data_IF_296280704430
#
_entry.id   IF_296280704430
#
_cell.length_a   1.000
_cell.length_b   1.000
_cell.length_c   1.000
_cell.angle_alpha   90.00
_cell.angle_beta   90.00
_cell.angle_gamma   90.00
#
_symmetry.space_group_name_H-M   'P 1'
#
loop_
_entity.id
_entity.type
_entity.pdbx_description
1 polymer ?
#
# COMPACT_ATOMS: atom_id res chain seq x y z
N UNK A 1 16.42 12.10 -3.07
CA UNK A 1 15.31 12.11 -3.26
C UNK A 1 14.41 12.90 -2.07
N UNK A 2 13.82 11.89 -1.34
CA UNK A 2 13.32 11.84 0.38
C UNK A 2 13.34 13.17 0.90
N UNK A 3 14.74 13.41 1.38
CA UNK A 3 15.29 15.19 1.74
C UNK A 3 14.64 16.01 0.93
N UNK A 4 14.98 15.87 -0.11
CA UNK A 4 14.31 17.31 -1.40
C UNK A 4 13.03 16.96 -1.24
N UNK A 5 12.77 16.34 -1.03
CA UNK A 5 10.81 16.33 -1.08
C UNK A 5 10.02 16.73 0.32
N UNK A 6 10.64 16.10 1.43
CA UNK A 6 10.65 16.77 2.72
C UNK A 6 10.91 18.66 2.51
N UNK A 7 11.90 18.98 2.00
CA UNK A 7 12.67 19.99 1.98
C UNK A 7 11.90 21.09 0.87
N UNK A 8 10.75 20.55 0.09
CA UNK A 8 10.32 20.54 -0.44
C UNK A 8 8.34 20.87 0.12
N UNK A 9 8.54 20.76 1.25
CA UNK A 9 7.51 20.91 2.14
C UNK A 9 6.28 19.35 1.90
N UNK A 10 6.92 18.25 1.50
CA UNK A 10 6.03 16.99 1.27
C UNK A 10 5.79 15.89 2.84
N UNK A 11 4.16 16.18 2.63
CA UNK A 11 3.64 15.55 3.98
C UNK A 11 3.55 14.11 3.78
N UNK A 12 4.01 13.85 3.14
CA UNK A 12 3.59 12.32 2.67
C UNK A 12 4.82 11.79 1.37
N UNK A 13 5.56 10.79 1.72
CA UNK A 13 6.75 10.01 0.63
C UNK A 13 6.26 8.75 0.43
N UNK A 14 5.79 8.87 -0.71
CA UNK A 14 5.62 7.39 -1.84
C UNK A 14 6.99 7.00 -2.03
N UNK A 15 7.32 5.85 -1.39
CA UNK A 15 8.38 5.08 -1.86
C UNK A 15 8.54 3.59 -2.89
N UNK A 16 9.23 3.30 -4.04
CA UNK A 16 8.70 1.98 -4.32
C UNK A 16 10.03 0.93 -3.60
N UNK A 17 9.79 -0.14 -3.51
CA UNK A 17 10.38 -1.14 -3.41
C UNK A 17 11.31 -1.31 -4.12
N UNK A 18 12.84 -2.16 -3.69
CA UNK A 18 13.41 -3.07 -4.67
C UNK A 18 12.67 -4.37 -5.47
N UNK A 19 12.57 -4.32 -6.30
CA UNK A 19 11.61 -5.26 -7.11
C UNK A 19 12.68 -6.34 -7.57
N UNK A 20 13.96 -6.33 -8.55
CA UNK A 20 14.91 -6.83 -8.19
C UNK A 20 15.83 -7.97 -6.75
N UNK A 21 15.57 -7.31 -5.77
CA UNK A 21 15.57 -8.04 -4.17
C UNK A 21 14.41 -8.65 -4.22
N UNK A 22 13.57 -8.37 -4.48
CA UNK A 22 12.32 -9.22 -3.85
C UNK A 22 12.03 -10.27 -4.92
N UNK A 23 11.77 -10.52 -6.29
CA UNK A 23 12.14 -11.45 -7.11
C UNK A 23 13.28 -12.33 -7.04
N UNK A 24 14.65 -11.47 -6.69
CA UNK A 24 15.25 -13.07 -5.70
C UNK A 24 14.66 -13.50 -4.65
N UNK A 25 14.36 -12.95 -3.79
CA UNK A 25 13.63 -13.41 -2.22
C UNK A 25 14.63 -12.93 -1.77
N UNK A 26 15.76 -11.42 -1.97
CA UNK A 26 16.55 -10.97 -1.00
C UNK A 26 15.63 -9.81 0.19
N UNK A 27 14.46 -10.44 0.81
CA UNK A 27 13.56 -10.05 1.76
C UNK A 27 14.40 -8.79 2.48
N UNK A 28 16.07 -9.20 3.25
CA UNK A 28 16.59 -8.64 4.07
C UNK A 28 17.23 -6.85 3.26
N UNK A 29 17.23 -7.26 2.09
CA UNK A 29 17.95 -6.14 1.01
C UNK A 29 16.34 -4.77 1.02
N UNK A 30 15.32 -5.59 0.58
CA UNK A 30 13.90 -4.89 0.33
C UNK A 30 13.84 -3.98 2.17
N UNK A 31 14.15 -4.92 3.45
CA UNK A 31 13.59 -4.09 4.79
C UNK A 31 14.78 -2.71 5.03
N UNK A 32 15.95 -3.29 4.49
CA UNK A 32 17.20 -2.54 5.23
C UNK A 32 16.92 -1.23 4.53
N UNK A 33 16.58 -1.25 2.97
CA UNK A 33 16.68 -0.15 2.22
C UNK A 33 15.30 0.57 2.93
N UNK A 34 14.22 -0.12 3.17
CA UNK A 34 12.89 0.50 3.36
C UNK A 34 12.92 0.95 4.99
N UNK A 35 13.86 0.67 5.65
CA UNK A 35 14.20 0.99 7.42
C UNK A 35 15.01 2.13 6.84
N UNK A 36 15.93 1.78 5.67
CA UNK A 36 17.06 4.02 5.24
C UNK A 36 15.60 4.76 4.93
N UNK A 37 14.94 4.63 4.14
CA UNK A 37 14.24 5.23 3.57
C UNK A 37 13.11 6.12 4.37
N UNK A 38 12.25 5.46 5.92
CA UNK A 38 11.67 5.53 6.86
C UNK A 38 12.53 6.48 7.46
N UNK A 39 14.13 6.53 7.77
CA UNK A 39 14.76 7.20 8.80
C UNK A 39 14.67 8.32 8.39
N UNK A 40 14.75 9.10 6.74
CA UNK A 40 15.03 9.54 6.34
C UNK A 40 13.27 10.46 6.04
N UNK A 41 12.49 9.82 5.98
CA UNK A 41 11.69 10.73 5.73
C UNK A 41 11.09 11.38 7.46
N UNK A 42 11.66 10.69 8.58
CA UNK A 42 11.16 11.96 9.78
C UNK A 42 10.05 12.01 9.99
N UNK A 43 9.22 12.90 9.88
CA UNK A 43 8.02 12.70 10.63
C UNK A 43 7.03 12.81 9.29
N UNK A 44 7.14 12.89 8.28
CA UNK A 44 6.16 12.38 6.96
C UNK A 44 5.83 11.09 6.66
N UNK A 45 4.59 10.91 6.20
CA UNK A 45 4.37 9.43 6.44
C UNK A 45 4.87 9.53 5.42
N UNK A 46 5.34 7.82 5.38
CA UNK A 46 5.53 6.96 4.15
C UNK A 46 4.64 5.58 3.62
N UNK A 47 4.62 5.78 1.85
CA UNK A 47 3.68 4.96 1.79
C UNK A 47 4.81 4.01 1.04
N UNK A 48 4.59 2.54 1.20
CA UNK A 48 5.93 1.56 0.52
C UNK A 48 4.67 0.92 -0.75
N UNK A 49 5.33 1.48 -1.92
CA UNK A 49 4.53 1.11 -3.16
C UNK A 49 5.58 -0.48 -3.49
N UNK A 50 4.73 -1.37 -3.64
CA UNK A 50 4.98 -3.12 -3.69
C UNK A 50 5.07 -3.30 -5.17
N UNK A 51 4.43 -2.44 -5.94
CA UNK A 51 4.28 -3.09 -7.26
C UNK A 51 3.92 -4.29 -7.66
N UNK A 52 2.78 -4.54 -7.03
CA UNK A 52 2.17 -5.60 -7.00
C UNK A 52 2.39 -6.77 -8.34
N UNK A 53 1.86 -5.93 -9.73
CA UNK A 53 1.43 -5.77 -10.36
C UNK A 53 3.07 -6.84 -11.51
N UNK A 54 4.16 -6.77 -10.87
CA UNK A 54 5.02 -7.07 -11.33
C UNK A 54 5.97 -8.32 -9.97
N UNK A 55 5.04 -8.68 -9.00
CA UNK A 55 6.10 -9.16 -8.06
C UNK A 55 5.61 -10.71 -8.61
N UNK A 56 5.24 -11.04 -9.71
CA UNK A 56 4.91 -12.26 -10.63
C UNK A 56 3.93 -13.61 -9.45
N UNK A 57 3.86 -13.07 -7.82
CA UNK A 57 3.02 -14.35 -7.72
C UNK A 57 2.61 -13.64 -6.00
N UNK A 58 1.41 -14.33 -5.30
CA UNK A 58 1.00 -13.94 -4.41
C UNK A 58 1.72 -14.42 -3.05
N UNK A 59 2.62 -15.18 -3.47
CA UNK A 59 3.63 -15.39 -2.05
C UNK A 59 4.36 -14.02 -1.90
N UNK A 60 4.90 -13.58 -3.02
CA UNK A 60 5.97 -12.39 -2.90
C UNK A 60 5.36 -11.28 -2.45
N UNK A 61 3.94 -10.89 -3.21
CA UNK A 61 2.91 -9.66 -2.53
C UNK A 61 3.18 -9.90 -0.81
N UNK A 62 2.76 -11.19 -0.85
CA UNK A 62 2.53 -11.18 0.85
C UNK A 62 3.60 -10.53 1.78
N UNK A 63 4.94 -11.27 1.13
CA UNK A 63 6.07 -10.94 2.21
C UNK A 63 6.74 -9.73 1.96
N UNK A 64 6.48 -9.07 0.86
CA UNK A 64 6.48 -7.87 0.51
C UNK A 64 5.61 -7.22 1.43
N UNK A 65 4.37 -7.09 1.68
CA UNK A 65 3.86 -6.37 2.37
C UNK A 65 4.12 -6.81 4.27
N UNK A 66 4.55 -7.68 4.31
CA UNK A 66 4.86 -8.05 5.71
C UNK A 66 6.49 -7.18 6.23
N UNK A 67 7.36 -6.85 5.22
CA UNK A 67 8.41 -6.57 4.59
C UNK A 67 8.23 -4.79 5.13
N UNK A 68 7.83 -4.29 4.29
CA UNK A 68 7.16 -3.04 4.14
C UNK A 68 6.73 -2.66 5.76
N UNK A 69 5.89 -3.66 6.45
CA UNK A 69 5.33 -2.71 7.71
C UNK A 69 6.80 -3.82 9.07
N UNK A 70 7.29 -4.09 8.79
CA UNK A 70 8.31 -4.44 9.63
C UNK A 70 9.35 -3.04 9.66
N UNK A 71 9.52 -2.88 8.03
CA UNK A 71 10.29 -1.51 8.19
C UNK A 71 9.66 -0.56 8.34
N UNK A 72 8.40 -0.48 9.16
CA UNK A 72 8.22 0.64 9.47
C UNK A 72 6.88 1.87 8.88
N UNK A 73 6.81 1.29 7.73
CA UNK A 73 6.08 2.13 6.58
C UNK A 73 4.57 2.37 7.12
N UNK A 74 3.99 3.39 6.76
CA UNK A 74 2.76 3.81 7.30
C UNK A 74 1.75 3.49 6.48
N UNK A 75 1.78 3.62 5.70
CA UNK A 75 1.05 2.88 4.45
C UNK A 75 1.66 1.73 3.64
N UNK A 76 1.03 0.48 3.13
CA UNK A 76 1.41 -0.48 2.21
C UNK A 76 0.09 -0.02 1.03
N UNK A 77 1.01 0.44 -0.08
CA UNK A 77 0.12 0.41 -1.48
C UNK A 77 0.83 -0.42 -2.73
N UNK A 78 -0.30 -0.26 -3.49
CA UNK A 78 -0.82 -1.87 -4.65
C UNK A 78 0.15 -1.70 -5.57
N UNK A 79 0.11 -0.41 -6.37
CA UNK A 79 1.51 0.08 -7.26
C UNK A 79 1.26 1.35 -7.48
N UNK A 80 2.12 2.19 -8.48
CA UNK A 80 2.84 3.32 -8.57
C UNK A 80 1.35 3.87 -9.61
N UNK A 81 0.11 3.23 -10.37
CA UNK A 81 -0.44 3.51 -11.13
C UNK A 81 0.26 3.93 -12.51
N UNK A 82 0.96 3.40 -13.09
CA UNK A 82 2.17 3.36 -14.51
C UNK A 82 2.17 2.20 -14.85
N UNK A 83 1.87 0.71 -14.26
CA UNK A 83 2.14 -0.49 -14.26
C UNK A 83 0.51 -0.83 -15.42
N UNK A 84 1.32 -1.98 -16.06
CA UNK A 84 0.16 -2.22 -16.97
C UNK A 84 -0.74 -3.03 -15.91
N UNK A 85 -0.62 -3.63 -15.01
CA UNK A 85 -1.14 -4.20 -13.94
C UNK A 85 -1.36 -3.42 -12.40
N UNK A 86 -2.66 -2.76 -11.79
CA UNK A 86 -2.41 -2.13 -11.30
C UNK A 86 -3.22 -3.38 -9.36
N UNK A 87 -4.19 -2.43 -9.15
CA UNK A 87 -4.85 -3.23 -7.69
C UNK A 87 -5.64 -4.63 -8.84
N UNK A 88 -5.70 -5.32 -7.82
CA UNK A 88 -7.11 -6.53 -8.60
C UNK A 88 -7.44 -6.98 -7.01
N UNK A 89 -8.86 -7.33 -7.20
CA UNK A 89 -9.07 -7.84 -6.10
C UNK A 89 -8.63 -9.13 -4.80
N UNK A 90 -7.94 -10.08 -5.69
CA UNK A 90 -6.95 -10.90 -5.33
C UNK A 90 -5.67 -10.50 -4.71
N UNK A 91 -5.31 -8.91 -5.25
CA UNK A 91 -3.80 -8.76 -4.74
C UNK A 91 -4.34 -8.38 -3.61
N UNK A 92 -5.32 -7.44 -3.33
CA UNK A 92 -6.13 -6.68 -2.36
C UNK A 92 -6.50 -7.30 -1.03
N UNK A 93 -6.72 -8.99 -1.86
CA UNK A 93 -7.20 -9.86 -0.58
C UNK A 93 -5.74 -10.33 0.33
N UNK A 94 -4.84 -10.61 -0.23
CA UNK A 94 -3.72 -11.19 0.01
C UNK A 94 -2.83 -9.75 0.95
N UNK A 95 -3.12 -8.36 0.61
CA UNK A 95 -2.54 -7.22 1.28
C UNK A 95 -3.27 -7.12 2.80
N UNK A 96 -4.74 -7.29 2.15
CA UNK A 96 -5.68 -7.56 3.75
C UNK A 96 -5.19 -8.52 4.47
N UNK A 97 -5.05 -9.50 4.22
CA UNK A 97 -4.41 -10.79 5.18
C UNK A 97 -3.22 -10.69 5.61
N UNK A 98 -2.10 -10.09 4.57
CA UNK A 98 -1.01 -10.13 5.40
C UNK A 98 -1.03 -8.80 6.61
N UNK A 99 -1.86 -7.28 6.75
CA UNK A 99 -2.46 -6.67 7.33
C UNK A 99 -3.03 -7.56 8.56
N UNK A 100 -3.84 -8.36 8.60
CA UNK A 100 -4.56 -9.01 9.45
C UNK A 100 -3.84 -9.42 10.57
N UNK A 101 -2.96 -10.62 9.95
CA UNK A 101 -2.16 -11.24 10.41
C UNK A 101 -0.87 -10.60 11.02
N UNK A 102 -0.36 -9.79 10.47
CA UNK A 102 0.32 -8.62 11.49
C UNK A 102 0.06 -7.94 12.80
N UNK A 103 -1.50 -7.46 12.46
CA UNK A 103 -2.05 -7.03 13.51
C UNK A 103 -2.87 -8.04 14.77
N UNK A 104 -2.65 -9.26 14.22
CA UNK A 104 -3.05 -10.42 15.30
C UNK A 104 -2.31 -11.04 16.07
N UNK A 105 -0.62 -10.70 15.58
CA UNK A 105 0.49 -11.37 16.03
C UNK A 105 0.96 -9.45 16.95
N UNK A 106 1.42 -8.41 16.66
CA UNK A 106 1.81 -7.88 16.97
C UNK A 106 1.11 -6.41 17.98
N UNK A 107 -0.62 -6.17 17.74
CA UNK A 107 -1.26 -5.50 18.21
C UNK A 107 -0.91 -3.59 17.63
N UNK A 108 -0.20 -3.60 16.69
CA UNK A 108 0.00 -2.81 16.13
C UNK A 108 -0.88 -2.03 15.28
N UNK A 109 -1.37 -1.12 15.63
CA UNK A 109 -2.88 -0.32 14.85
C UNK A 109 -2.16 0.45 13.33
N UNK A 110 -0.76 0.97 14.23
CA UNK A 110 -0.47 2.63 13.57
C UNK A 110 0.64 2.01 11.74
N UNK A 111 1.25 0.62 11.81
CA UNK A 111 1.24 0.38 10.85
C UNK A 111 0.95 -0.35 9.51
N UNK A 112 -0.49 -0.41 9.60
CA UNK A 112 -1.48 -1.00 8.75
C UNK A 112 -2.66 -0.37 8.09
N UNK A 113 -2.24 1.23 7.39
CA UNK A 113 -2.98 1.54 6.31
C UNK A 113 -2.95 0.94 5.36
N UNK A 114 -3.84 0.89 4.26
CA UNK A 114 -3.86 -0.03 2.97
C UNK A 114 -3.97 1.67 1.84
N UNK A 115 -3.46 1.79 0.78
CA UNK A 115 -3.52 2.18 0.03
C UNK A 115 -3.80 1.41 -1.50
N UNK A 116 -5.44 1.46 -1.95
CA UNK A 116 -5.05 0.77 -3.41
C UNK A 116 -5.47 1.45 -4.67
N UNK A 117 -4.33 1.39 -5.91
CA UNK A 117 -4.23 1.75 -6.44
C UNK A 117 -5.47 1.62 -7.58
N UNK A 118 -6.37 2.14 -7.88
CA UNK A 118 -7.20 1.63 -9.15
C UNK A 118 -7.28 2.03 -9.83
N UNK A 119 -6.96 1.83 -11.34
CA UNK A 119 -6.58 2.44 -12.99
C UNK A 119 -8.21 2.42 -13.84
N UNK A 120 -8.44 3.58 -13.87
CA UNK A 120 -9.59 3.87 -14.52
C UNK A 120 -11.12 3.66 -14.00
N UNK A 121 -11.10 4.03 -12.33
CA UNK A 121 -12.02 3.43 -11.83
C UNK A 121 -13.53 3.46 -12.31
N UNK A 122 -14.75 2.70 -11.53
CA UNK A 122 -15.96 3.16 -11.13
C UNK A 122 -16.46 3.67 -10.08
N UNK A 123 -17.42 3.69 -9.68
CA UNK A 123 -17.35 3.52 -8.32
C UNK A 123 -18.17 2.38 -7.76
N UNK A 124 -18.50 1.48 -8.86
CA UNK A 124 -18.79 0.26 -8.14
C UNK A 124 -17.37 -0.60 -7.96
N UNK A 125 -16.32 -0.35 -8.56
CA UNK A 125 -14.90 -0.84 -8.19
C UNK A 125 -14.60 -0.21 -6.91
N UNK A 126 -14.40 0.88 -6.65
CA UNK A 126 -14.65 1.74 -5.45
C UNK A 126 -15.24 0.75 -4.35
N UNK A 127 -16.58 0.76 -4.79
CA UNK A 127 -17.99 -0.37 -3.67
C UNK A 127 -17.22 -1.78 -3.53
N UNK A 128 -16.37 -1.90 -4.38
CA UNK A 128 -16.12 -3.88 -4.14
C UNK A 128 -14.95 -3.80 -3.38
N UNK A 129 -13.85 -2.95 -3.35
CA UNK A 129 -12.83 -2.57 -2.67
C UNK A 129 -13.21 -2.29 -1.20
N UNK A 130 -13.83 -1.62 -0.88
CA UNK A 130 -14.34 -1.16 0.07
C UNK A 130 -15.00 -2.33 1.13
N UNK A 131 -15.65 -3.64 0.01
CA UNK A 131 -16.45 -4.45 1.04
C UNK A 131 -15.67 -5.34 0.91
N UNK A 132 -14.48 -5.62 0.42
CA UNK A 132 -13.75 -6.59 0.39
C UNK A 132 -12.90 -5.97 1.89
N UNK A 133 -12.84 -5.15 2.10
CA UNK A 133 -11.89 -4.44 2.79
C UNK A 133 -12.51 -4.62 4.53
N UNK A 134 -13.61 -3.87 4.43
CA UNK A 134 -14.99 -4.36 5.67
C UNK A 134 -14.82 -5.85 5.87
N UNK A 135 -14.66 -6.48 5.09
CA UNK A 135 -15.04 -8.35 5.59
C UNK A 135 -13.77 -8.72 6.25
N UNK A 136 -12.81 -8.19 5.67
CA UNK A 136 -11.38 -9.18 6.00
C UNK A 136 -10.58 -8.18 7.17
N UNK A 137 -10.80 -6.86 7.63
CA UNK A 137 -10.12 -5.84 8.35
C UNK A 137 -10.57 -5.34 9.24
N UNK A 138 -12.15 -5.74 8.99
CA UNK A 138 -13.34 -4.79 10.23
C UNK A 138 -13.68 -3.11 9.21
N UNK A 139 -15.46 -2.59 10.18
CA UNK A 139 -15.47 -1.67 9.65
C UNK A 139 -14.81 -0.76 9.89
N UNK A 140 -14.17 -0.78 11.46
CA UNK A 140 -12.54 0.25 11.98
C UNK A 140 -12.00 0.60 10.55
N UNK A 141 -11.65 -0.15 9.96
CA UNK A 141 -10.41 -0.09 8.20
C UNK A 141 -11.12 1.04 7.68
N UNK A 142 -12.68 1.33 7.82
CA UNK A 142 -12.54 2.76 6.25
C UNK A 142 -12.78 4.05 6.84
N UNK A 143 -11.45 3.74 7.32
CA UNK A 143 -11.74 5.82 7.81
C UNK A 143 -10.32 6.12 6.53
N UNK A 144 -10.09 7.36 6.31
CA UNK A 144 -9.38 8.07 5.36
C UNK A 144 -7.81 8.12 6.07
N UNK A 145 -7.82 7.74 7.61
CA UNK A 145 -6.12 7.40 7.84
C UNK A 145 -5.48 5.82 7.81
N UNK A 146 -7.06 4.86 7.56
CA UNK A 146 -6.39 3.50 7.48
C UNK A 146 -6.80 2.94 5.87
N UNK A 147 -7.69 3.71 5.29
CA UNK A 147 -8.05 2.88 3.56
C UNK A 147 -7.84 4.26 2.94
N UNK A 148 -7.37 4.22 2.02
CA UNK A 148 -7.22 5.60 0.74
C UNK A 148 -7.28 4.68 -0.49
N UNK A 149 -8.07 5.45 -1.77
CA UNK A 149 -7.99 4.97 -3.17
C UNK A 149 -6.95 5.97 -3.57
N UNK A 150 -5.73 5.33 -4.45
CA UNK A 150 -5.46 6.07 -5.39
C UNK A 150 -5.81 6.13 -6.91
N UNK A 151 -6.71 6.97 -7.29
CA UNK A 151 -7.05 7.49 -8.17
C UNK A 151 -7.21 8.74 -8.82
N UNK A 152 -7.16 8.97 -10.45
CA UNK A 152 -7.61 10.24 -10.43
C UNK A 152 -8.73 10.87 -11.74
N UNK A 153 -9.19 10.01 -11.78
CA UNK A 153 -10.90 10.01 -12.71
C UNK A 153 -11.52 9.48 -11.30
N UNK A 154 -11.74 8.93 -10.36
CA UNK A 154 -12.69 8.45 -9.59
C UNK A 154 -13.34 9.63 -8.89
N UNK A 155 -13.15 10.64 -8.67
CA UNK A 155 -13.72 11.55 -7.60
C UNK A 155 -14.84 11.74 -8.94
N UNK A 156 -14.31 12.27 -10.05
CA UNK A 156 -15.84 12.51 -11.33
C UNK A 156 -16.41 11.68 -11.83
N UNK A 157 -16.13 10.57 -11.19
CA UNK A 157 -17.42 9.75 -11.86
C UNK A 157 -18.11 9.09 -10.77
N UNK A 158 -17.38 9.25 -9.58
CA UNK A 158 -18.60 9.16 -8.43
C UNK A 158 -19.63 10.18 -8.34
N UNK A 159 -19.04 11.53 -8.45
CA UNK A 159 -19.92 12.98 -8.55
C UNK A 159 -21.21 12.69 -9.42
N UNK A 160 -20.55 12.24 -10.59
CA UNK A 160 -21.35 11.73 -11.89
C UNK A 160 -22.77 11.18 -11.44
N UNK A 161 -22.64 9.98 -10.54
CA UNK A 161 -23.02 9.22 -9.84
C UNK A 161 -23.67 9.19 -8.59
N UNK A 162 -23.89 10.17 -7.74
CA UNK A 162 -24.99 10.48 -7.42
C UNK A 162 -25.78 11.58 -7.40
#
# INVERSE_FOLDING_TARGET
EIKLAIEDGADEIDVVINRAAALEQDWKCVHDELVAFKAECGKAHMKTILATGELQNYENIYKASWVAMLAGSDFIKTSTGKESVNATPEVAYVMCSAIKHYFDLTGICQIQRLQITIFCPTPLDALRYRVLVEELLGKEWLTPDLLRFGATSLLDNVIKAL
#
